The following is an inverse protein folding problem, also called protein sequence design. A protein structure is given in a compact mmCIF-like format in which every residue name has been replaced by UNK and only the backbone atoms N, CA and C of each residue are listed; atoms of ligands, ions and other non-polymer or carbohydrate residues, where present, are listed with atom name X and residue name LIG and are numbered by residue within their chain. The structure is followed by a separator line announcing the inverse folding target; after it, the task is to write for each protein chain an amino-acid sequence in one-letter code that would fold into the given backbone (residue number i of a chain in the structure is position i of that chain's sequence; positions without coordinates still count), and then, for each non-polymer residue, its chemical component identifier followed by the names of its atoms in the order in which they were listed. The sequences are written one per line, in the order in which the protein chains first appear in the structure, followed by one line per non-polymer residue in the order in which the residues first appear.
data_IF_899047211734
#
_entry.id   IF_899047211734
#
_cell.length_a   1.000
_cell.length_b   1.000
_cell.length_c   1.000
_cell.angle_alpha   90.00
_cell.angle_beta   90.00
_cell.angle_gamma   90.00
#
_symmetry.space_group_name_H-M   'P 1'
#
loop_
_entity.id
_entity.type
_entity.pdbx_description
1 polymer ?
#
# COMPACT_ATOMS: atom_id res chain seq x y z
N UNK A 1 -3.49 -16.58 -8.86
CA UNK A 1 -3.36 -15.20 -7.92
C UNK A 1 -4.84 -15.17 -8.56
N UNK A 2 -5.75 -16.06 -7.48
CA UNK A 2 -7.32 -15.88 -7.68
C UNK A 2 -7.93 -14.71 -7.21
N UNK A 3 -6.82 -13.67 -6.32
CA UNK A 3 -7.95 -12.73 -6.16
C UNK A 3 -8.03 -11.48 -7.24
N UNK A 4 -8.74 -10.61 -6.87
CA UNK A 4 -8.80 -9.64 -7.83
C UNK A 4 -9.31 -7.98 -8.14
N UNK A 5 -9.13 -8.16 -5.85
CA UNK A 5 -8.68 -6.37 -5.28
C UNK A 5 -6.93 -6.12 -5.49
N UNK A 6 -5.95 -7.01 -6.17
CA UNK A 6 -4.39 -6.26 -5.92
C UNK A 6 -4.93 -5.10 -6.47
N UNK A 7 -2.89 -4.58 -5.76
CA UNK A 7 -2.79 -2.82 -6.02
C UNK A 7 -2.74 -2.95 -7.39
N UNK A 8 -2.21 -4.04 -8.35
CA UNK A 8 -2.65 -3.73 -9.57
C UNK A 8 -3.66 -3.94 -10.60
N UNK A 9 -4.79 -4.09 -9.79
CA UNK A 9 -6.07 -4.47 -10.29
C UNK A 9 -6.98 -2.61 -10.04
N UNK A 10 -6.54 -2.60 -8.46
CA UNK A 10 -6.75 -0.67 -8.42
C UNK A 10 -6.08 0.28 -9.33
N UNK A 11 -4.99 -0.16 -9.69
CA UNK A 11 -3.76 0.81 -10.31
C UNK A 11 -4.93 0.89 -11.86
N UNK A 12 -5.14 -0.45 -12.15
CA UNK A 12 -5.59 -0.12 -13.54
C UNK A 12 -7.15 0.49 -13.64
N UNK A 13 -8.07 -0.28 -12.77
CA UNK A 13 -9.50 0.60 -12.47
C UNK A 13 -9.19 2.14 -12.24
N UNK A 14 -8.60 2.91 -11.42
CA UNK A 14 -8.54 4.27 -11.30
C UNK A 14 -7.36 5.16 -12.33
N UNK A 15 -7.16 4.39 -13.56
CA UNK A 15 -6.31 4.77 -14.33
C UNK A 15 -5.08 5.32 -13.75
N UNK A 16 -4.64 4.21 -13.50
CA UNK A 16 -2.79 5.04 -12.43
C UNK A 16 -2.78 6.26 -11.56
N UNK A 17 -3.58 5.87 -10.25
CA UNK A 17 -4.09 6.49 -9.10
C UNK A 17 -4.43 5.89 -8.10
N UNK A 18 -4.07 6.14 -6.89
CA UNK A 18 -4.36 5.18 -5.67
C UNK A 18 -4.61 5.87 -4.48
N UNK A 19 -5.90 6.00 -4.07
CA UNK A 19 -6.20 6.49 -2.73
C UNK A 19 -5.83 5.90 -1.72
N UNK A 20 -5.29 6.28 -0.58
CA UNK A 20 -4.18 5.97 0.68
C UNK A 20 -5.43 6.54 1.59
N UNK A 21 -5.51 5.23 2.98
CA UNK A 21 -5.94 5.70 3.84
C UNK A 21 -5.32 5.81 5.16
N UNK A 22 -4.99 6.35 6.20
CA UNK A 22 -4.24 6.25 7.01
C UNK A 22 -4.64 5.79 8.26
N UNK A 23 -4.42 4.47 8.86
CA UNK A 23 -4.78 3.90 9.85
C UNK A 23 -3.43 3.69 11.17
N UNK A 24 -3.87 4.86 11.90
CA UNK A 24 -2.23 5.27 12.76
C UNK A 24 -2.90 4.54 13.69
N UNK A 25 -2.41 3.66 14.25
CA UNK A 25 -1.88 2.49 15.15
C UNK A 25 -1.18 2.61 16.34
N UNK A 26 -1.23 4.06 17.27
CA UNK A 26 0.23 4.24 17.91
C UNK A 26 -0.76 5.14 18.80
N UNK A 27 -0.05 5.35 20.18
CA UNK A 27 -0.47 5.93 21.12
C UNK A 27 0.77 7.41 21.13
N UNK A 28 1.37 7.66 19.65
CA UNK A 28 2.41 8.82 19.58
C UNK A 28 1.65 10.17 18.81
N UNK A 29 1.72 10.80 19.57
CA UNK A 29 1.24 11.93 18.67
C UNK A 29 1.96 12.54 17.13
N UNK A 30 0.79 12.36 16.28
CA UNK A 30 1.07 12.43 14.81
C UNK A 30 1.39 13.90 14.26
N UNK A 31 2.51 14.60 14.11
CA UNK A 31 2.10 15.97 13.35
C UNK A 31 1.85 16.16 12.53
N UNK A 32 1.36 17.43 11.64
CA UNK A 32 0.73 17.69 10.51
C UNK A 32 1.91 17.23 9.68
N UNK A 33 2.57 18.57 10.11
CA UNK A 33 4.66 18.24 9.15
C UNK A 33 4.83 16.92 9.15
N UNK A 34 4.71 15.50 9.33
CA UNK A 34 5.39 14.45 9.56
C UNK A 34 3.71 13.54 8.29
N UNK A 35 2.96 14.10 8.71
CA UNK A 35 1.76 13.54 8.27
C UNK A 35 1.85 13.69 6.85
N UNK A 36 2.06 15.09 6.71
CA UNK A 36 2.24 15.43 5.06
C UNK A 36 3.08 14.76 3.94
N UNK A 37 4.16 14.48 4.60
CA UNK A 37 5.18 13.47 4.14
C UNK A 37 4.45 12.31 3.33
N UNK A 38 3.99 11.54 4.01
CA UNK A 38 3.15 10.39 3.49
C UNK A 38 2.61 10.32 2.56
N UNK A 39 2.41 10.90 1.75
CA UNK A 39 2.04 10.79 0.06
C UNK A 39 3.40 10.65 -0.74
N UNK A 40 4.16 11.59 -0.40
CA UNK A 40 5.19 11.77 -1.25
C UNK A 40 6.45 10.31 -1.13
N UNK A 41 6.18 9.83 0.43
CA UNK A 41 6.83 8.82 0.70
C UNK A 41 6.57 7.72 0.25
N UNK A 42 5.03 7.38 -0.14
CA UNK A 42 4.37 6.20 -0.77
C UNK A 42 4.36 6.45 -2.37
N UNK A 43 4.83 7.07 -2.87
CA UNK A 43 5.00 8.22 -4.52
C UNK A 43 6.31 7.44 -4.75
N UNK A 44 7.74 7.88 -3.89
CA UNK A 44 9.15 7.30 -4.44
C UNK A 44 8.30 5.64 -4.21
N UNK A 45 7.80 5.14 -3.03
CA UNK A 45 7.76 3.57 -3.16
C UNK A 45 7.27 2.60 -4.60
N UNK A 46 5.86 3.08 -4.97
CA UNK A 46 5.45 3.14 -6.36
C UNK A 46 6.51 3.63 -7.19
N UNK A 47 6.85 4.51 -7.60
CA UNK A 47 7.98 4.76 -8.41
C UNK A 47 9.18 3.74 -8.53
N UNK A 48 9.62 3.06 -7.38
CA UNK A 48 10.61 1.79 -7.67
C UNK A 48 10.19 0.93 -8.36
N UNK A 49 8.64 0.22 -7.87
CA UNK A 49 8.03 -0.64 -8.46
C UNK A 49 7.88 -0.31 -10.27
N UNK A 50 7.14 0.84 -10.48
CA UNK A 50 6.23 0.83 -11.30
C UNK A 50 7.50 1.18 -12.80
N UNK A 51 8.55 1.50 -12.12
CA UNK A 51 9.42 1.47 -13.25
C UNK A 51 10.13 0.36 -14.16
N UNK A 52 9.09 -0.94 -13.24
CA UNK A 52 9.88 -2.53 -13.79
C UNK A 52 8.47 -2.31 -15.52
N UNK A 53 7.65 -1.61 -15.01
CA UNK A 53 6.51 -1.88 -15.94
C UNK A 53 6.55 -0.84 -17.15
N UNK A 54 7.12 0.68 -16.70
CA UNK A 54 7.08 1.43 -17.90
C UNK A 54 7.57 1.02 -19.43
N UNK A 55 6.83 1.25 -20.12
CA UNK A 55 7.32 0.24 -21.87
C UNK A 55 7.22 -1.26 -21.47
N UNK A 56 6.74 -1.80 -21.07
CA UNK A 56 6.53 -3.35 -20.78
C UNK A 56 4.85 -3.69 -21.16
N UNK A 57 5.10 -4.47 -21.98
CA UNK A 57 3.48 -5.29 -22.48
C UNK A 57 2.48 -4.28 -22.11
N UNK A 58 2.04 -2.95 -23.27
CA UNK A 58 1.63 -2.48 -23.35
C UNK A 58 0.96 -1.10 -21.98
N UNK A 59 1.94 -1.52 -21.03
CA UNK A 59 1.50 -0.74 -19.43
C UNK A 59 1.37 0.72 -19.84
N UNK A 60 0.59 1.06 -19.53
CA UNK A 60 0.19 2.66 -20.14
C UNK A 60 0.12 4.09 -19.27
N UNK A 61 0.84 3.61 -17.87
CA UNK A 61 1.06 4.52 -16.71
C UNK A 61 2.78 4.71 -16.33
N UNK A 62 2.65 5.93 -16.83
CA UNK A 62 4.50 5.62 -16.79
C UNK A 62 4.77 6.65 -15.20
N UNK A 63 3.10 6.72 -14.19
CA UNK A 63 3.87 7.49 -12.87
C UNK A 63 2.48 7.04 -12.52
N UNK A 64 2.69 6.82 -10.89
CA UNK A 64 1.57 5.81 -10.37
C UNK A 64 1.08 7.08 -8.99
N UNK A 65 -0.13 8.07 -9.29
CA UNK A 65 -0.16 8.94 -8.44
C UNK A 65 -0.91 8.41 -7.22
N UNK A 66 -0.12 9.63 -5.74
CA UNK A 66 -0.64 9.08 -4.70
C UNK A 66 -1.57 10.21 -3.82
N UNK A 67 -2.62 9.74 -3.73
CA UNK A 67 -3.43 11.06 -2.81
C UNK A 67 -4.14 10.02 -1.67
N UNK A 68 -3.32 10.81 -0.39
CA UNK A 68 -3.73 10.37 1.03
C UNK A 68 -5.05 11.25 1.51
N UNK A 69 -6.24 10.25 1.39
CA UNK A 69 -7.50 11.03 1.41
C UNK A 69 -7.96 11.13 2.73
N UNK A 70 -7.50 10.01 3.75
CA UNK A 70 -7.72 10.07 5.05
C UNK A 70 -6.89 9.93 6.30
N UNK A 71 -7.24 10.11 7.76
CA UNK A 71 -6.52 9.61 8.80
C UNK A 71 -7.73 9.24 9.80
N UNK A 72 -7.33 7.65 10.28
CA UNK A 72 -8.10 7.09 11.25
C UNK A 72 -7.48 7.54 12.67
N UNK A 73 -7.79 7.85 13.71
CA UNK A 73 -7.22 7.88 15.16
C UNK A 73 -7.97 7.52 15.65
N UNK A 74 -6.92 6.49 16.84
CA UNK A 74 -8.44 6.30 18.18
C UNK A 74 -8.91 7.60 18.93
N UNK A 75 -8.02 8.47 18.87
CA UNK A 75 -8.42 10.05 20.17
C UNK A 75 -7.81 11.03 18.97
N UNK A 76 -8.77 12.20 18.89
CA UNK A 76 -8.49 13.08 17.79
C UNK A 76 -7.38 13.87 18.66
N UNK A 77 -6.69 13.85 20.17
CA UNK A 77 -5.68 14.38 21.01
C UNK A 77 -4.35 13.96 19.91
N UNK A 78 -4.33 12.95 19.20
CA UNK A 78 -3.51 12.15 18.73
C UNK A 78 -2.51 13.06 17.56
N UNK A 79 -3.63 13.59 16.86
CA UNK A 79 -3.75 14.78 15.85
C UNK A 79 -2.93 15.93 16.32
N UNK A 80 -1.92 17.12 15.87
CA UNK A 80 -1.87 18.21 15.85
C UNK A 80 -3.07 18.79 15.01
N UNK A 81 -3.52 18.69 14.54
CA UNK A 81 -4.50 19.23 13.41
C UNK A 81 -5.83 18.58 13.52
N UNK A 82 -6.91 19.65 12.91
CA UNK A 82 -8.39 19.03 13.27
C UNK A 82 -8.97 19.37 12.45
N UNK A 83 -8.28 20.07 11.14
CA UNK A 83 -8.83 20.26 9.59
C UNK A 83 -8.58 18.91 8.44
N UNK A 84 -9.28 18.98 7.36
CA UNK A 84 -9.26 18.08 6.29
C UNK A 84 -8.31 18.39 5.77
N UNK A 85 -7.48 19.80 5.51
CA UNK A 85 -6.05 19.35 4.34
C UNK A 85 -5.33 18.84 4.60
N UNK A 86 -5.39 17.47 5.21
CA UNK A 86 -4.98 16.02 4.55
C UNK A 86 -5.57 14.77 4.38
N UNK A 87 -7.13 15.22 4.37
CA UNK A 87 -8.33 14.43 4.17
C UNK A 87 -9.27 14.20 5.19
N UNK A 88 -10.09 13.44 5.16
CA UNK A 88 -10.90 13.44 6.56
C UNK A 88 -10.63 12.53 7.54
N UNK A 89 -10.77 13.47 9.13
CA UNK A 89 -10.45 12.45 9.65
C UNK A 89 -11.65 11.86 10.42
N UNK A 90 -11.10 10.39 10.64
CA UNK A 90 -12.12 9.40 11.17
C UNK A 90 -11.25 9.35 13.01
N UNK A 91 -12.35 9.26 13.87
CA UNK A 91 -12.20 9.27 15.34
C UNK A 91 -12.79 7.86 16.27
N UNK A 92 -12.49 7.15 16.47
CA UNK A 92 -12.73 6.03 17.65
C UNK A 92 -13.53 5.42 16.89
N UNK A 93 -13.46 5.09 15.51
CA UNK A 93 -14.12 3.82 14.77
C UNK A 93 -12.63 2.64 14.44
N UNK A 94 -13.25 1.64 15.39
CA UNK A 94 -12.11 0.70 15.11
C UNK A 94 -12.42 -0.62 15.26
N UNK A 95 -11.69 -1.23 14.17
CA UNK A 95 -12.00 -3.02 13.96
C UNK A 95 -11.86 -3.65 15.04
N UNK A 96 -12.04 -5.06 14.75
CA UNK A 96 -12.50 -6.26 15.79
C UNK A 96 -11.53 -6.26 16.58
N UNK A 97 -9.73 -5.67 16.13
CA UNK A 97 -8.46 -5.52 16.96
C UNK A 97 -8.39 -4.42 17.67
N UNK A 98 -9.29 -3.48 17.80
CA UNK A 98 -9.40 -2.31 18.27
C UNK A 98 -8.19 -1.56 17.52
N UNK A 99 -7.93 -1.88 15.83
CA UNK A 99 -7.01 -0.51 15.31
C UNK A 99 -7.92 0.34 14.70
N UNK A 100 -7.72 1.48 14.89
CA UNK A 100 -8.60 2.87 13.98
C UNK A 100 -8.67 2.47 12.95
N UNK A 101 -10.00 2.39 12.16
CA UNK A 101 -10.24 2.36 10.63
C UNK A 101 -10.79 3.59 9.98
N UNK A 102 -10.32 3.66 8.94
CA UNK A 102 -11.31 5.02 7.84
C UNK A 102 -12.98 3.82 7.93
N UNK A 103 -13.45 5.16 7.50
CA UNK A 103 -14.79 5.31 6.98
C UNK A 103 -15.31 4.13 6.02
N UNK A 104 -16.25 2.75 6.55
CA UNK A 104 -15.93 1.63 5.43
C UNK A 104 -16.78 2.04 4.27
N UNK A 105 -17.74 2.81 4.25
CA UNK A 105 -18.16 3.12 3.53
C UNK A 105 -17.51 4.14 2.10
N UNK A 106 -16.05 3.66 2.29
CA UNK A 106 -15.21 4.94 1.53
C UNK A 106 -14.33 3.56 0.67
N UNK A 107 -14.43 2.72 1.34
CA UNK A 107 -13.77 1.74 1.09
C UNK A 107 -13.56 0.60 -0.07
N UNK A 108 -12.95 1.42 -1.44
CA UNK A 108 -13.21 1.03 -2.59
C UNK A 108 -12.52 -0.67 -2.76
N UNK A 109 -13.44 -1.82 -3.03
CA UNK A 109 -12.91 -3.05 -3.24
C UNK A 109 -13.43 -4.01 -4.03
N UNK A 110 -12.81 -4.80 -4.91
CA UNK A 110 -13.10 -5.68 -5.66
C UNK A 110 -14.40 -7.10 -4.88
N UNK A 111 -15.66 -6.73 -4.68
CA UNK A 111 -16.35 -7.58 -4.50
C UNK A 111 -16.05 -9.52 -4.75
N UNK A 112 -15.24 -10.15 -4.28
CA UNK A 112 -14.63 -10.74 -3.79
C UNK A 112 -15.84 -12.33 -3.91
N UNK A 113 -16.94 -11.90 -4.49
CA UNK A 113 -18.12 -13.19 -4.73
C UNK A 113 -19.26 -12.47 -5.94
N UNK A 114 -19.36 -11.15 -6.23
CA UNK A 114 -20.41 -10.92 -6.53
C UNK A 114 -19.89 -9.66 -7.76
N UNK A 115 -18.66 -9.67 -8.03
CA UNK A 115 -17.78 -9.69 -9.79
C UNK A 115 -18.24 -7.80 -10.03
N UNK A 116 -18.26 -7.21 -8.94
CA UNK A 116 -18.42 -5.81 -9.26
C UNK A 116 -16.82 -5.18 -8.22
N UNK A 117 -16.68 -4.04 -8.27
CA UNK A 117 -16.20 -2.92 -7.43
C UNK A 117 -17.37 -2.35 -6.33
N UNK A 118 -16.86 -1.93 -5.43
CA UNK A 118 -17.73 -2.10 -4.34
C UNK A 118 -18.49 -0.30 -4.48
N UNK A 119 -19.86 -0.21 -4.40
CA UNK A 119 -20.01 0.59 -4.09
C UNK A 119 -20.64 2.18 -3.06
N UNK A 120 -19.52 3.08 -3.59
CA UNK A 120 -19.19 3.91 -1.94
C UNK A 120 -19.87 5.08 -2.16
N UNK A 121 -21.34 5.38 -2.58
CA UNK A 121 -21.86 6.31 -2.97
C UNK A 121 -22.69 6.70 -1.52
N UNK A 122 -22.32 6.63 -0.68
CA UNK A 122 -22.73 6.44 0.80
C UNK A 122 -21.53 7.35 1.90
N UNK A 123 -20.12 7.18 1.07
CA UNK A 123 -18.74 8.11 1.38
C UNK A 123 -18.99 9.30 1.27
N UNK A 124 -18.66 10.07 2.65
CA UNK A 124 -18.80 11.18 2.94
C UNK A 124 -18.04 12.22 2.35
N UNK A 125 -16.48 11.29 2.53
CA UNK A 125 -15.28 11.93 2.07
C UNK A 125 -14.83 11.70 0.73
N UNK A 126 -13.73 11.25 0.34
CA UNK A 126 -13.29 10.90 -1.25
C UNK A 126 -12.74 9.40 -0.51
N UNK A 127 -13.48 8.46 -1.37
CA UNK A 127 -13.03 6.59 -1.41
C UNK A 127 -11.93 6.84 -1.45
N UNK A 128 -11.56 5.44 -0.75
CA UNK A 128 -10.21 5.13 -0.52
C UNK A 128 -9.79 3.57 -1.19
N UNK A 129 -8.58 2.84 -1.98
CA UNK A 129 -8.20 1.75 -2.46
C UNK A 129 -7.69 1.27 -1.30
N UNK A 130 -7.29 1.67 -0.45
CA UNK A 130 -6.01 0.71 0.11
C UNK A 130 -5.46 1.56 1.37
N UNK A 131 -4.72 0.96 2.57
CA UNK A 131 -4.50 1.53 3.63
C UNK A 131 -3.36 1.61 3.98
N UNK A 132 -2.46 2.50 4.52
CA UNK A 132 -1.50 2.38 5.10
C UNK A 132 -1.35 2.37 6.86
N UNK A 133 -1.35 1.63 7.76
CA UNK A 133 -1.30 1.13 8.86
C UNK A 133 0.43 1.47 9.60
N UNK A 134 0.34 2.22 9.88
CA UNK A 134 2.04 2.56 11.14
C UNK A 134 1.53 1.92 12.49
N UNK A 135 1.78 0.86 12.69
CA UNK A 135 1.76 0.46 13.47
C UNK A 135 2.78 0.16 14.66
N UNK A 136 2.62 0.71 16.38
CA UNK A 136 3.25 0.94 17.20
C UNK A 136 4.29 -0.30 17.53
N UNK A 137 5.54 -0.67 17.36
CA UNK A 137 6.05 -1.70 18.09
C UNK A 137 5.92 -2.95 17.33
N UNK A 138 5.36 -2.86 16.08
CA UNK A 138 5.35 -4.21 14.96
C UNK A 138 6.89 -4.63 14.86
N UNK A 139 6.99 -6.15 14.96
CA UNK A 139 7.79 -6.48 14.21
C UNK A 139 8.16 -6.80 12.86
N UNK A 140 8.57 -6.04 11.71
CA UNK A 140 8.02 -6.17 10.36
C UNK A 140 7.10 -5.58 9.65
N UNK A 141 6.64 -6.00 8.89
CA UNK A 141 5.30 -5.37 8.54
C UNK A 141 4.11 -6.79 7.69
N UNK A 142 2.66 -6.29 7.35
CA UNK A 142 2.22 -7.12 6.56
C UNK A 142 1.94 -6.64 5.65
N UNK A 143 1.92 -7.17 4.44
CA UNK A 143 0.99 -6.78 3.07
C UNK A 143 0.51 -7.28 2.53
N UNK A 144 -0.89 -7.18 1.43
CA UNK A 144 -2.11 -7.79 0.79
C UNK A 144 -2.60 -6.66 0.13
N UNK A 145 -3.41 -7.07 -0.43
CA UNK A 145 -4.35 -6.40 -1.44
C UNK A 145 -5.17 -5.55 -0.70
N UNK A 146 -5.24 -5.16 0.91
CA UNK A 146 -6.13 -3.75 1.01
C UNK A 146 -5.12 -3.09 1.88
N UNK A 147 -3.77 -3.47 1.41
CA UNK A 147 -1.98 -1.94 1.87
C UNK A 147 -1.17 -2.58 2.83
N UNK A 148 -0.65 -1.66 3.29
CA UNK A 148 0.20 -2.27 4.41
C UNK A 148 0.31 -2.03 6.17
N UNK A 149 0.18 -3.22 6.53
CA UNK A 149 0.93 -2.45 8.23
C UNK A 149 2.26 -3.02 8.30
N UNK A 150 3.04 -1.73 9.06
CA UNK A 150 4.10 -1.51 8.91
C UNK A 150 4.93 -1.32 10.24
N UNK A 151 6.09 -1.65 10.40
CA UNK A 151 6.67 -1.04 11.71
C UNK A 151 6.79 0.68 11.77
N UNK A 152 6.03 1.15 13.01
CA UNK A 152 5.59 2.57 12.99
C UNK A 152 7.38 3.05 12.65
N UNK A 153 8.41 2.96 13.88
CA UNK A 153 9.59 3.53 14.18
C UNK A 153 10.63 4.05 13.33
N UNK A 154 10.57 2.67 12.16
CA UNK A 154 11.47 2.45 11.28
C UNK A 154 10.55 3.29 9.76
N UNK A 155 9.31 3.45 9.93
CA UNK A 155 8.78 4.26 8.47
C UNK A 155 9.11 5.42 9.17
N UNK A 156 8.99 6.23 10.03
CA UNK A 156 9.10 6.97 10.26
C UNK A 156 10.30 7.95 10.83
N UNK A 157 11.63 7.25 10.91
CA UNK A 157 13.17 7.08 10.92
C UNK A 157 13.88 7.19 9.70
N UNK A 158 13.05 6.52 8.82
CA UNK A 158 13.30 6.47 6.95
C UNK A 158 12.52 7.26 6.18
N UNK A 159 11.42 7.92 6.64
CA UNK A 159 10.58 8.49 6.02
C UNK A 159 10.98 9.40 4.72
N UNK A 160 12.24 10.20 4.89
CA UNK A 160 13.16 10.92 4.10
C UNK A 160 13.84 9.91 2.70
N UNK A 161 13.75 8.82 3.02
CA UNK A 161 14.98 8.02 2.43
C UNK A 161 14.32 7.70 0.85
N UNK A 162 14.68 7.38 -0.16
CA UNK A 162 14.38 7.22 -1.40
C UNK A 162 13.05 6.01 -1.59
N UNK A 163 13.83 4.83 -0.83
CA UNK A 163 12.38 4.03 -0.31
C UNK A 163 13.04 3.08 1.23
N UNK A 164 12.09 3.13 1.54
CA UNK A 164 11.68 2.39 2.58
C UNK A 164 11.59 0.64 2.58
N UNK A 165 12.38 0.20 3.46
CA UNK A 165 12.57 -1.13 3.10
C UNK A 165 11.25 -2.18 3.24
N UNK A 166 10.80 -1.95 4.34
CA UNK A 166 9.13 -2.90 4.93
C UNK A 166 8.24 -1.98 3.56
N UNK A 167 8.50 -0.75 3.88
CA UNK A 167 7.03 -0.63 3.16
C UNK A 167 6.99 -0.85 1.44
N UNK A 168 8.32 -0.85 1.31
CA UNK A 168 8.46 -1.30 -0.34
C UNK A 168 8.12 -2.75 -0.25
N UNK A 169 8.60 -3.53 0.74
CA UNK A 169 8.70 -4.84 0.72
C UNK A 169 6.84 -5.30 0.60
N UNK A 170 6.03 -4.84 1.44
CA UNK A 170 4.56 -4.76 2.19
C UNK A 170 4.34 -4.31 0.70
N UNK A 171 4.46 -3.52 -0.06
CA UNK A 171 3.72 -3.70 -1.88
C UNK A 171 3.98 -4.72 -2.71
N UNK A 172 4.91 -4.86 -2.12
CA UNK A 172 5.28 -6.27 -3.35
C UNK A 172 4.28 -7.50 -3.01
N UNK A 173 3.76 -7.43 -1.57
CA UNK A 173 2.57 -8.57 -1.47
C UNK A 173 1.65 -8.00 -1.56
N UNK A 174 1.31 -7.09 -1.93
CA UNK A 174 -0.11 -5.99 -2.39
C UNK A 174 0.04 -6.47 -3.95
N UNK A 175 1.46 -6.44 -4.34
CA UNK A 175 1.16 -6.90 -6.15
C UNK A 175 0.99 -8.44 -5.68
N UNK A 176 0.75 -8.85 -5.15
CA UNK A 176 0.88 -10.64 -4.97
C UNK A 176 1.79 -11.61 -5.07
N UNK A 177 3.15 -10.46 -4.67
CA UNK A 177 4.48 -11.76 -5.01
C UNK A 177 4.17 -12.45 -3.21
N UNK A 178 4.73 -13.36 -3.23
CA UNK A 178 5.21 -13.82 -1.70
C UNK A 178 6.24 -13.56 -1.31
N UNK A 179 6.48 -14.14 -0.15
CA UNK A 179 8.04 -14.17 0.49
C UNK A 179 8.64 -15.05 0.42
N UNK A 180 10.52 -14.87 -0.20
CA UNK A 180 11.12 -16.03 -0.60
C UNK A 180 12.51 -16.00 0.89
N UNK A 181 11.85 -16.28 1.94
CA UNK A 181 12.38 -16.07 2.92
C UNK A 181 13.27 -17.47 3.36
N UNK A 182 12.64 -18.76 2.60
CA UNK A 182 12.97 -20.02 3.33
C UNK A 182 14.12 -20.49 2.02
N UNK A 183 14.92 -21.58 1.98
CA UNK A 183 14.89 -21.95 0.57
C UNK A 183 14.12 -23.05 -0.39
N UNK A 184 12.56 -23.42 0.34
CA UNK A 184 12.06 -24.17 -0.30
C UNK A 184 10.97 -23.14 -1.34
N UNK A 185 11.30 -21.67 -0.76
CA UNK A 185 10.12 -20.54 -0.94
C UNK A 185 10.58 -20.34 -2.21
N UNK A 186 12.22 -20.37 -2.71
CA UNK A 186 12.71 -19.55 -3.65
C UNK A 186 12.93 -20.66 -5.24
N UNK A 187 12.59 -19.65 -6.20
CA UNK A 187 12.36 -20.50 -7.38
C UNK A 187 14.19 -21.43 -7.97
N UNK A 188 14.68 -21.34 -7.37
CA UNK A 188 15.74 -22.24 -7.36
C UNK A 188 17.13 -21.73 -6.49
N UNK A 189 18.06 -22.32 -6.05
CA UNK A 189 19.09 -22.03 -4.99
C UNK A 189 19.71 -20.90 -5.49
N UNK A 190 19.96 -20.27 -6.68
CA UNK A 190 20.52 -19.76 -7.48
C UNK A 190 19.97 -18.43 -7.71
N UNK A 191 18.68 -18.23 -6.93
CA UNK A 191 17.65 -17.20 -7.18
C UNK A 191 18.39 -15.83 -6.79
N UNK A 192 18.15 -14.54 -7.77
CA UNK A 192 19.01 -13.36 -7.27
C UNK A 192 18.45 -12.65 -5.94
N UNK A 193 19.59 -11.96 -5.32
CA UNK A 193 18.71 -10.85 -4.45
C UNK A 193 17.56 -10.20 -4.63
N UNK A 194 16.67 -9.99 -3.71
CA UNK A 194 15.39 -9.66 -4.06
C UNK A 194 14.40 -9.05 -2.50
N UNK A 195 14.15 -7.54 -2.58
CA UNK A 195 13.45 -7.23 -1.51
C UNK A 195 11.94 -7.96 -1.12
N UNK A 196 11.39 -9.12 -1.36
CA UNK A 196 10.94 -10.03 -1.06
C UNK A 196 11.67 -11.11 -0.54
N UNK A 197 12.95 -11.03 -0.51
CA UNK A 197 14.06 -11.60 0.33
C UNK A 197 14.23 -10.84 2.07
N UNK A 198 14.01 -11.32 2.88
CA UNK A 198 14.65 -10.80 3.74
C UNK A 198 15.83 -10.55 4.05
N UNK A 199 16.55 -8.95 4.27
CA UNK A 199 18.07 -8.65 4.35
C UNK A 199 18.63 -8.82 3.20
N UNK A 200 18.27 -9.44 2.18
CA UNK A 200 19.29 -9.39 0.91
C UNK A 200 19.31 -8.61 -0.12
N UNK A 201 18.09 -7.36 -0.16
CA UNK A 201 18.26 -6.48 -0.63
C UNK A 201 17.51 -5.42 0.03
N UNK A 202 17.43 -4.15 0.49
CA UNK A 202 17.22 -2.72 1.15
C UNK A 202 15.86 -2.53 0.43
N UNK A 203 16.02 -2.20 -1.33
CA UNK A 203 15.09 -1.94 -2.41
C UNK A 203 15.04 -2.71 -2.75
N UNK A 204 13.47 -2.38 -4.17
CA UNK A 204 13.47 -3.38 -4.95
C UNK A 204 14.81 -3.09 -6.64
N UNK A 205 15.31 -4.50 -6.99
CA UNK A 205 15.66 -4.83 -7.86
C UNK A 205 15.31 -5.16 -8.99
N UNK A 206 16.22 -5.72 -9.99
CA UNK A 206 16.12 -6.64 -10.94
C UNK A 206 14.98 -7.11 -10.89
N UNK A 207 15.53 -8.48 -9.85
CA UNK A 207 14.85 -9.98 -9.55
C UNK A 207 13.46 -9.25 -8.93
N UNK A 208 12.94 -8.07 -8.34
CA UNK A 208 11.72 -7.80 -7.72
C UNK A 208 11.00 -7.61 -8.90
N UNK A 209 11.42 -6.39 -10.09
CA UNK A 209 10.82 -6.09 -11.09
C UNK A 209 10.02 -7.27 -12.24
N UNK A 210 11.24 -8.24 -12.56
CA UNK A 210 10.97 -9.72 -13.12
C UNK A 210 9.85 -10.22 -12.78
N UNK A 211 9.68 -10.58 -11.21
CA UNK A 211 8.20 -10.81 -10.71
C UNK A 211 7.08 -9.68 -10.69
N UNK A 212 7.33 -8.91 -10.45
CA UNK A 212 6.20 -7.82 -10.78
C UNK A 212 5.51 -8.32 -12.48
N UNK A 213 6.96 -8.38 -13.12
CA UNK A 213 6.12 -8.25 -14.92
C UNK A 213 5.06 -9.84 -14.66
N UNK A 214 5.89 -10.58 -14.48
CA UNK A 214 5.07 -12.07 -14.31
C UNK A 214 3.75 -11.71 -13.55
N UNK A 215 3.36 -10.74 -12.74
CA UNK A 215 2.03 -10.73 -12.22
C UNK A 215 1.42 -10.18 -13.44
N UNK A 216 1.73 -8.88 -13.67
CA UNK A 216 1.16 -8.30 -14.79
C UNK A 216 0.49 -8.77 -16.06
N UNK A 217 1.66 -9.98 -16.49
CA UNK A 217 0.91 -10.61 -17.58
C UNK A 217 0.03 -11.97 -17.08
N UNK A 218 -0.19 -12.29 -15.79
CA UNK A 218 -1.13 -13.21 -15.02
C UNK A 218 -2.07 -12.27 -15.13
N UNK A 219 -2.24 -11.21 -14.82
CA UNK A 219 -3.36 -10.08 -14.34
C UNK A 219 -3.60 -9.56 -15.94
N UNK A 220 -3.34 -9.63 -16.47
CA UNK A 220 -3.39 -8.53 -18.10
C UNK A 220 -4.57 -8.68 -18.77
N UNK A 221 -5.42 -10.45 -18.74
CA UNK A 221 -6.94 -10.62 -19.30
C UNK A 221 -7.90 -10.11 -18.58
N UNK A 222 -7.73 -9.61 -17.51
CA UNK A 222 -8.64 -8.66 -16.61
C UNK A 222 -8.70 -7.48 -16.99
N UNK A 223 -7.69 -6.71 -17.68
CA UNK A 223 -7.53 -5.66 -18.25
C UNK A 223 -8.25 -4.97 -19.62
N UNK A 224 -8.57 -3.81 -19.37
CA UNK A 224 -8.68 -3.42 -20.43
C UNK A 224 -8.42 -2.02 -20.81
N UNK A 225 -6.94 -1.57 -21.42
CA UNK A 225 -6.42 -0.51 -21.68
C UNK A 225 -5.52 -0.02 -22.59
#
# INVERSE_FOLDING_TARGET
MDNKNWIMDHIVKNKGTLNYCVRWDSTQKLSKTVASKFQAMLERQYAAWNYWLVGYDCWPYNEIKINVVGFAVKEASLLDWTDDSLGTITVGDLDSDGVPQCDQSCYRFYDNGAGSWSDTSSCKGEPFDISLWPKQGLEGGFGYDWGQEVNLESMLQTIDEEQLTIVSHEIGHGFGLPDFYEEADKPNDKWPNCIMMAGSAMTVTDSDGWMLRRVLEHLKPRYNF
#
